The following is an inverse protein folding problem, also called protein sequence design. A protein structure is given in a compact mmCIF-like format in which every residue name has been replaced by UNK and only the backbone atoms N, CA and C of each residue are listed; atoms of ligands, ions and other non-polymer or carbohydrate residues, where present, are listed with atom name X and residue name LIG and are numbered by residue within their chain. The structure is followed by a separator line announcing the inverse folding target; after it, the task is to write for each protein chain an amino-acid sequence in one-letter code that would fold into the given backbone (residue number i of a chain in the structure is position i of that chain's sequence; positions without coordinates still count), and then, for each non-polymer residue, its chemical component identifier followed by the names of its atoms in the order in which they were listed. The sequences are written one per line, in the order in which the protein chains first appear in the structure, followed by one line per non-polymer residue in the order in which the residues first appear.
data_IF_053201794741
#
_entry.id   IF_053201794741
#
_cell.length_a   1.000
_cell.length_b   1.000
_cell.length_c   1.000
_cell.angle_alpha   90.00
_cell.angle_beta   90.00
_cell.angle_gamma   90.00
#
_symmetry.space_group_name_H-M   'P 1'
#
loop_
_entity.id
_entity.type
_entity.pdbx_description
1 polymer ?
#
# COMPACT_ATOMS: atom_id res chain seq x y z
N UNK A 1 -53.69 20.40 17.69
CA UNK A 1 -52.89 19.79 17.15
C UNK A 1 -53.49 18.78 16.87
N UNK A 2 -54.29 17.95 15.99
CA UNK A 2 -55.15 16.40 16.01
C UNK A 2 -53.95 15.53 16.02
N UNK A 3 -54.33 14.85 17.36
CA UNK A 3 -53.34 13.28 17.57
C UNK A 3 -53.31 12.91 16.05
N UNK A 4 -54.01 12.72 15.16
CA UNK A 4 -53.46 11.87 14.08
C UNK A 4 -52.25 12.85 12.52
N UNK A 5 -52.34 14.48 12.80
CA UNK A 5 -51.31 15.05 12.22
C UNK A 5 -50.04 14.33 12.53
N UNK A 6 -50.11 14.10 13.74
CA UNK A 6 -48.78 13.87 14.92
C UNK A 6 -48.19 12.61 14.34
N UNK A 7 -49.49 11.78 14.34
CA UNK A 7 -48.86 10.38 14.10
C UNK A 7 -48.51 10.16 12.62
N UNK A 8 -49.08 11.23 11.31
CA UNK A 8 -48.20 11.28 10.39
C UNK A 8 -46.97 11.79 10.07
N UNK A 9 -46.55 12.75 10.70
CA UNK A 9 -45.61 13.14 10.51
C UNK A 9 -44.45 12.34 11.28
N UNK A 10 -45.06 11.58 12.09
CA UNK A 10 -44.13 10.38 12.57
C UNK A 10 -43.68 9.39 11.95
N UNK A 11 -44.39 8.49 11.46
CA UNK A 11 -44.27 7.70 10.20
C UNK A 11 -43.91 7.99 8.73
N UNK A 12 -43.85 9.35 8.51
CA UNK A 12 -42.94 9.62 6.87
C UNK A 12 -41.53 10.02 8.08
N UNK A 13 -41.34 10.57 9.09
CA UNK A 13 -40.16 10.37 9.47
C UNK A 13 -39.55 9.33 9.18
N UNK A 14 -39.74 8.13 9.93
CA UNK A 14 -39.21 7.22 9.95
C UNK A 14 -39.23 6.24 8.74
N UNK A 15 -39.86 6.65 7.53
CA UNK A 15 -39.84 6.02 6.45
C UNK A 15 -38.34 6.77 5.76
N UNK A 16 -38.84 8.02 5.31
CA UNK A 16 -37.91 8.87 5.06
C UNK A 16 -36.13 9.12 5.39
N UNK A 17 -35.76 8.21 6.99
CA UNK A 17 -34.61 8.83 7.26
C UNK A 17 -33.92 7.58 6.78
N UNK A 18 -34.44 6.49 6.47
CA UNK A 18 -34.00 5.07 5.93
C UNK A 18 -33.47 5.35 4.41
N UNK A 19 -34.62 6.05 3.63
CA UNK A 19 -34.56 6.19 2.25
C UNK A 19 -33.41 7.20 1.77
N UNK A 20 -32.81 8.29 2.75
CA UNK A 20 -31.82 9.20 2.56
C UNK A 20 -30.90 8.32 2.98
N UNK A 21 -30.84 7.72 3.80
CA UNK A 21 -29.15 6.88 4.73
C UNK A 21 -28.92 5.91 3.25
N UNK A 22 -29.72 5.21 2.96
CA UNK A 22 -29.59 4.54 1.90
C UNK A 22 -29.10 5.28 0.53
N UNK A 23 -29.64 6.10 0.52
CA UNK A 23 -29.17 7.43 -1.00
C UNK A 23 -27.69 8.29 -0.81
N UNK A 24 -27.89 8.22 0.89
CA UNK A 24 -26.13 8.91 0.67
C UNK A 24 -25.35 7.44 0.66
N UNK A 25 -25.87 6.42 1.22
CA UNK A 25 -24.54 4.92 1.12
C UNK A 25 -24.19 4.88 -0.44
N UNK A 26 -25.65 5.18 -1.37
CA UNK A 26 -25.34 4.16 -2.55
C UNK A 26 -24.48 5.42 -3.01
N UNK A 27 -25.09 6.62 -3.25
CA UNK A 27 -24.20 7.82 -3.85
C UNK A 27 -22.92 7.65 -3.29
N UNK A 28 -22.28 7.57 -1.57
CA UNK A 28 -20.86 7.30 -1.70
C UNK A 28 -20.35 5.81 -1.90
N UNK A 29 -21.29 5.14 -2.35
CA UNK A 29 -20.37 3.79 -2.99
C UNK A 29 -19.77 3.70 -4.88
N UNK A 30 -20.86 4.54 -4.99
CA UNK A 30 -20.65 4.95 -7.03
C UNK A 30 -19.25 5.84 -6.53
N UNK A 31 -19.27 6.85 -5.95
CA UNK A 31 -17.75 7.69 -6.29
C UNK A 31 -16.30 6.81 -6.09
N UNK A 32 -16.44 5.87 -5.37
CA UNK A 32 -15.05 4.87 -5.72
C UNK A 32 -15.41 3.86 -6.81
N UNK A 33 -15.63 3.99 -7.64
CA UNK A 33 -15.84 2.78 -9.24
C UNK A 33 -15.44 3.50 -10.14
N UNK A 34 -15.52 5.30 -9.87
CA UNK A 34 -14.96 6.03 -11.65
C UNK A 34 -13.86 6.71 -11.84
N UNK A 35 -13.11 6.16 -10.67
CA UNK A 35 -11.25 7.10 -10.67
C UNK A 35 -10.10 5.80 -10.82
N UNK A 36 -10.50 4.72 -11.02
CA UNK A 36 -10.05 3.47 -11.23
C UNK A 36 -9.00 3.15 -12.46
N UNK A 37 -9.24 4.10 -13.18
CA UNK A 37 -8.58 3.57 -14.88
C UNK A 37 -7.20 5.00 -14.82
N UNK A 38 -7.62 5.73 -14.44
CA UNK A 38 -6.19 6.72 -14.48
C UNK A 38 -5.50 7.06 -12.99
N UNK A 39 -5.11 6.41 -12.40
CA UNK A 39 -4.68 6.18 -11.33
C UNK A 39 -3.30 6.01 -11.03
N UNK A 40 -1.63 6.75 -11.15
CA UNK A 40 -0.51 6.29 -10.84
C UNK A 40 -0.28 4.67 -10.04
N UNK A 41 0.66 4.25 -10.24
CA UNK A 41 1.13 3.14 -9.26
C UNK A 41 1.53 3.91 -8.56
N UNK A 42 1.81 2.99 -7.29
CA UNK A 42 2.47 3.17 -6.16
C UNK A 42 4.05 3.31 -6.71
N UNK A 43 4.71 2.33 -7.57
CA UNK A 43 5.76 2.44 -8.14
C UNK A 43 6.88 3.22 -9.26
N UNK A 44 5.20 3.69 -9.64
CA UNK A 44 5.71 5.33 -10.77
C UNK A 44 5.61 6.07 -9.73
N UNK A 45 4.92 6.95 -8.98
CA UNK A 45 4.55 7.58 -8.12
C UNK A 45 6.45 7.59 -7.28
N UNK A 46 7.38 6.28 -6.67
CA UNK A 46 8.24 6.34 -6.28
C UNK A 46 9.34 6.89 -7.10
N UNK A 47 9.32 6.17 -8.45
CA UNK A 47 9.97 6.59 -9.55
C UNK A 47 9.61 8.24 -9.73
N UNK A 48 8.61 9.20 -9.66
CA UNK A 48 8.53 10.59 -9.56
C UNK A 48 9.39 10.65 -9.36
N UNK A 49 9.34 10.88 -7.48
CA UNK A 49 10.20 11.09 -6.85
C UNK A 49 11.66 11.18 -6.47
N UNK A 50 12.12 9.81 -6.93
CA UNK A 50 13.13 9.49 -7.41
C UNK A 50 13.96 10.33 -8.33
N UNK A 51 13.13 10.38 -9.30
CA UNK A 51 13.62 11.17 -10.68
C UNK A 51 13.31 12.52 -10.88
N UNK A 52 13.03 12.84 -9.77
CA UNK A 52 12.74 14.68 -9.71
C UNK A 52 14.22 15.09 -9.22
N UNK A 53 14.49 16.27 -9.75
CA UNK A 53 16.07 16.99 -9.06
C UNK A 53 16.26 17.57 -8.15
N UNK A 54 16.92 16.85 -6.84
CA UNK A 54 16.75 17.65 -5.72
C UNK A 54 15.77 16.67 -5.06
N UNK A 55 15.19 15.33 -5.36
CA UNK A 55 14.28 14.48 -5.28
C UNK A 55 13.02 15.07 -3.80
N UNK A 56 13.15 16.30 -4.03
CA UNK A 56 11.95 16.97 -3.36
C UNK A 56 10.89 17.55 -3.76
N UNK A 57 9.82 16.92 -3.87
CA UNK A 57 8.55 17.72 -4.00
C UNK A 57 7.30 18.05 -3.23
N UNK A 58 6.80 18.77 -3.51
CA UNK A 58 5.46 19.38 -2.69
C UNK A 58 4.07 18.76 -3.10
N UNK A 59 3.41 18.37 -2.13
CA UNK A 59 1.96 17.78 -2.67
C UNK A 59 1.19 18.16 -3.76
N UNK A 60 1.25 19.49 -4.10
CA UNK A 60 1.33 20.32 -5.14
C UNK A 60 1.53 19.60 -6.48
N UNK A 61 3.14 19.78 -6.39
CA UNK A 61 3.59 19.57 -7.41
C UNK A 61 3.24 18.12 -8.18
N UNK A 62 3.28 17.02 -7.26
CA UNK A 62 3.26 15.62 -7.17
C UNK A 62 1.51 15.02 -7.97
N UNK A 63 0.67 16.05 -7.12
CA UNK A 63 -0.43 16.04 -7.64
C UNK A 63 -0.94 16.31 -9.18
N UNK A 64 -0.39 17.70 -9.98
CA UNK A 64 0.02 18.20 -10.82
C UNK A 64 0.46 16.91 -12.22
N UNK A 65 2.16 16.49 -11.76
CA UNK A 65 2.72 15.19 -12.36
C UNK A 65 1.90 14.34 -12.16
N UNK A 66 1.29 13.57 -11.35
CA UNK A 66 0.90 12.25 -11.25
C UNK A 66 -0.97 12.35 -11.54
N UNK A 67 -1.47 13.73 -12.12
CA UNK A 67 -2.89 13.54 -12.78
C UNK A 67 -3.87 12.88 -11.73
N UNK A 68 -3.17 13.57 -10.23
CA UNK A 68 -4.50 13.05 -8.74
C UNK A 68 -5.04 14.17 -8.56
N UNK A 69 -6.10 13.79 -7.69
CA UNK A 69 -6.38 15.20 -7.19
C UNK A 69 -5.53 15.39 -5.73
N UNK A 70 -5.75 16.51 -5.35
CA UNK A 70 -4.85 17.26 -4.00
C UNK A 70 -4.90 16.22 -2.65
N UNK A 71 -6.82 15.88 -2.46
CA UNK A 71 -7.31 14.19 -1.57
C UNK A 71 -6.30 13.09 -2.16
N UNK A 72 -6.20 12.46 -3.04
CA UNK A 72 -6.07 11.39 -3.47
C UNK A 72 -4.62 11.77 -3.08
N UNK A 73 -3.60 12.37 -3.27
CA UNK A 73 -2.15 12.90 -3.32
C UNK A 73 -1.82 12.63 -1.57
N UNK A 74 -2.86 13.65 -1.19
CA UNK A 74 -2.52 14.09 0.28
C UNK A 74 -2.64 12.65 1.19
N UNK A 75 -3.92 11.70 0.71
CA UNK A 75 -3.60 10.56 1.76
C UNK A 75 -2.76 9.70 1.37
N UNK A 76 -2.69 9.70 -0.15
CA UNK A 76 -1.31 8.44 -0.84
C UNK A 76 -0.03 8.97 0.21
N UNK A 77 0.40 10.37 0.40
CA UNK A 77 1.89 10.45 1.22
C UNK A 77 1.13 10.78 2.35
N UNK A 78 0.47 10.62 2.80
CA UNK A 78 0.16 10.61 4.62
C UNK A 78 0.37 8.74 5.05
N UNK A 79 -0.16 7.88 4.04
CA UNK A 79 0.10 6.76 4.52
C UNK A 79 1.66 6.29 3.77
N UNK A 80 2.20 6.77 2.85
CA UNK A 80 3.39 6.59 2.85
C UNK A 80 4.33 6.95 3.86
N UNK A 81 4.38 8.47 4.21
CA UNK A 81 5.04 8.91 5.25
C UNK A 81 5.14 8.16 6.62
N UNK A 82 3.64 7.69 7.24
CA UNK A 82 3.46 6.65 8.13
C UNK A 82 4.32 5.23 8.08
N UNK A 83 4.15 5.00 6.52
CA UNK A 83 5.02 3.36 6.41
C UNK A 83 6.47 3.58 6.32
N UNK A 84 6.99 4.56 6.59
CA UNK A 84 8.21 5.03 6.36
C UNK A 84 9.00 4.88 5.19
N UNK A 85 7.79 5.01 3.89
CA UNK A 85 8.36 5.44 2.59
C UNK A 85 8.63 6.86 1.98
N UNK A 86 8.09 7.76 2.76
CA UNK A 86 8.76 8.97 2.28
C UNK A 86 9.15 9.71 3.46
N UNK A 87 9.87 10.61 3.30
CA UNK A 87 10.00 11.76 4.39
C UNK A 87 9.10 13.34 3.98
N UNK A 88 8.98 13.67 5.05
CA UNK A 88 8.27 15.26 4.98
C UNK A 88 9.23 15.89 5.61
N UNK A 89 9.83 17.22 4.98
CA UNK A 89 10.16 18.30 5.42
C UNK A 89 9.66 19.55 5.04
N UNK A 90 9.72 20.37 5.72
CA UNK A 90 8.74 21.64 5.78
C UNK A 90 9.91 22.85 5.92
N UNK A 91 10.07 23.96 5.24
CA UNK A 91 10.10 24.96 5.05
C UNK A 91 9.36 26.60 5.88
N UNK A 92 8.48 25.95 6.57
CA UNK A 92 7.37 26.61 7.01
C UNK A 92 6.39 27.34 6.26
N UNK A 93 6.94 27.44 4.98
CA UNK A 93 5.24 27.88 3.81
C UNK A 93 4.66 26.70 3.26
N UNK A 94 5.30 25.41 3.27
CA UNK A 94 5.32 24.29 2.06
C UNK A 94 5.80 22.98 2.79
N UNK A 95 4.95 22.45 2.87
CA UNK A 95 5.68 20.63 3.10
C UNK A 95 6.58 20.60 1.99
N UNK A 96 7.23 19.38 1.97
CA UNK A 96 8.18 19.12 0.88
C UNK A 96 8.26 17.51 1.11
N UNK A 97 8.17 16.50 -0.44
CA UNK A 97 8.30 15.07 0.47
C UNK A 97 9.61 14.49 -0.70
N UNK A 98 9.92 13.71 -0.07
CA UNK A 98 11.22 13.07 -0.38
C UNK A 98 10.88 11.37 0.00
N UNK A 99 12.16 10.65 -1.11
CA UNK A 99 11.98 9.00 -0.03
C UNK A 99 12.75 9.13 0.79
N UNK A 100 12.81 7.99 1.64
CA UNK A 100 13.08 7.93 3.25
C UNK A 100 14.90 7.55 2.54
N UNK A 101 14.97 6.60 1.21
CA UNK A 101 16.39 6.01 0.99
C UNK A 101 16.13 6.19 -0.71
N UNK A 102 16.94 6.45 -1.66
CA UNK A 102 17.37 5.43 -2.58
C UNK A 102 16.34 4.69 -3.01
N UNK A 103 15.97 4.71 -4.57
CA UNK A 103 15.64 2.97 -5.07
C UNK A 103 16.88 2.31 -5.91
N UNK A 104 17.18 1.29 -5.02
CA UNK A 104 18.11 0.36 -5.75
C UNK A 104 17.62 -0.33 -6.88
N UNK A 105 18.35 -0.25 -7.63
CA UNK A 105 18.24 -1.25 -9.35
C UNK A 105 18.84 -2.18 -9.17
N UNK A 106 18.37 -3.26 -8.91
CA UNK A 106 18.55 -4.56 -8.85
C UNK A 106 18.33 -5.51 -10.55
N UNK A 107 17.98 -4.59 -11.53
CA UNK A 107 17.24 -5.48 -12.78
C UNK A 107 16.09 -5.95 -12.31
N UNK A 108 15.54 -6.45 -13.73
CA UNK A 108 14.47 -7.06 -13.51
C UNK A 108 14.40 -8.37 -12.53
N UNK A 109 13.36 -8.60 -12.62
CA UNK A 109 13.66 -9.72 -11.23
C UNK A 109 12.52 -11.10 -11.93
N UNK A 110 12.58 -12.10 -12.10
CA UNK A 110 11.44 -12.79 -12.88
C UNK A 110 10.52 -13.50 -11.97
N UNK A 111 9.45 -12.86 -11.10
CA UNK A 111 8.71 -13.25 -9.98
C UNK A 111 7.63 -14.03 -10.77
N UNK A 112 6.51 -14.83 -9.48
CA UNK A 112 6.03 -15.80 -9.98
C UNK A 112 4.94 -14.57 -10.54
N UNK A 113 3.82 -15.25 -11.30
CA UNK A 113 2.29 -14.62 -11.62
C UNK A 113 1.48 -14.14 -11.15
N UNK A 114 1.42 -14.51 -9.89
CA UNK A 114 0.68 -14.56 -8.64
C UNK A 114 0.66 -13.22 -8.13
N UNK A 115 -0.69 -12.86 -8.08
CA UNK A 115 -1.02 -10.98 -7.51
C UNK A 115 -0.40 -10.65 -5.73
N UNK A 116 0.38 -11.87 -5.62
CA UNK A 116 0.73 -12.03 -4.19
C UNK A 116 1.96 -12.31 -4.50
N UNK A 117 3.13 -11.98 -2.71
CA UNK A 117 4.73 -12.59 -2.73
C UNK A 117 4.05 -13.67 -2.67
N UNK A 118 4.73 -15.01 -3.09
CA UNK A 118 4.82 -16.59 -2.94
C UNK A 118 6.30 -16.09 -1.95
N UNK A 119 6.48 -17.51 -1.18
CA UNK A 119 7.63 -17.64 -0.97
C UNK A 119 9.24 -17.76 -1.38
N UNK A 120 8.86 -18.30 -2.69
CA UNK A 120 9.80 -18.30 -3.66
C UNK A 120 10.26 -16.53 -4.09
N UNK A 121 9.69 -15.92 -4.19
CA UNK A 121 9.71 -14.35 -4.50
C UNK A 121 9.73 -13.38 -3.36
N UNK A 122 9.97 -13.90 -2.41
CA UNK A 122 10.34 -13.60 -1.21
C UNK A 122 12.15 -14.15 -1.21
N UNK A 123 12.38 -15.30 -1.46
CA UNK A 123 13.52 -15.99 -1.48
C UNK A 123 14.58 -15.01 -2.97
N UNK A 124 14.05 -14.94 -4.35
CA UNK A 124 14.56 -13.97 -4.96
C UNK A 124 14.82 -12.50 -4.95
N UNK A 125 13.25 -11.30 -4.07
CA UNK A 125 13.92 -10.54 -4.06
C UNK A 125 14.73 -10.10 -2.83
N UNK A 126 14.55 -10.52 -1.79
CA UNK A 126 15.83 -10.64 -0.41
C UNK A 126 17.42 -11.03 -1.14
N UNK A 127 17.63 -12.15 -2.27
CA UNK A 127 18.96 -12.66 -2.37
C UNK A 127 19.23 -11.39 -3.33
N UNK A 128 18.38 -10.74 -4.08
CA UNK A 128 19.26 -9.27 -5.10
C UNK A 128 18.90 -8.37 -4.09
N UNK A 129 18.65 -7.79 -2.91
CA UNK A 129 18.63 -6.61 -2.07
C UNK A 129 19.79 -7.34 -0.72
N UNK A 130 20.35 -8.11 -1.15
CA UNK A 130 21.56 -8.53 0.07
C UNK A 130 20.95 -9.11 1.79
N UNK A 131 19.21 -9.62 1.12
CA UNK A 131 18.79 -10.19 2.76
C UNK A 131 18.03 -9.15 3.28
N UNK A 132 18.35 -7.65 2.76
CA UNK A 132 17.47 -6.90 3.65
C UNK A 132 16.88 -6.02 2.44
N UNK A 133 15.74 -5.95 2.63
CA UNK A 133 14.88 -5.08 1.49
C UNK A 133 14.16 -3.94 2.22
N UNK A 134 13.62 -2.69 1.61
CA UNK A 134 13.14 -2.05 2.47
C UNK A 134 11.55 -1.91 1.53
N UNK A 135 10.92 -0.55 2.29
CA UNK A 135 8.91 -0.92 1.71
C UNK A 135 9.53 -0.64 0.13
N UNK A 136 10.60 0.17 -0.06
CA UNK A 136 10.49 1.09 -1.25
C UNK A 136 11.13 -0.09 -2.42
N UNK A 137 11.89 -0.67 -2.00
CA UNK A 137 12.55 -1.81 -3.19
C UNK A 137 11.49 -2.60 -3.29
N UNK A 138 10.52 -3.22 -2.50
CA UNK A 138 9.46 -4.54 -2.40
C UNK A 138 8.28 -3.76 -3.58
N UNK A 139 8.20 -2.39 -3.46
CA UNK A 139 7.34 -1.64 -4.29
C UNK A 139 8.15 -1.70 -5.51
N UNK A 140 9.32 -1.41 -5.76
CA UNK A 140 9.89 -1.19 -7.03
C UNK A 140 10.07 -2.22 -7.78
N UNK A 141 10.58 -3.45 -7.08
CA UNK A 141 10.72 -5.36 -7.65
C UNK A 141 9.53 -5.79 -8.24
N UNK A 142 8.13 -5.59 -7.04
CA UNK A 142 7.33 -5.97 -7.69
C UNK A 142 6.43 -5.48 -8.46
N UNK A 143 6.10 -4.14 -8.43
CA UNK A 143 5.53 -3.39 -9.01
C UNK A 143 4.03 -2.93 -7.97
N UNK A 144 3.60 -4.17 -7.14
CA UNK A 144 2.44 -4.08 -6.10
C UNK A 144 2.29 -2.70 -5.44
N UNK A 145 0.91 -2.74 -5.23
CA UNK A 145 0.56 -1.71 -4.03
C UNK A 145 1.13 -1.46 -2.68
N UNK A 146 1.86 -0.57 -1.76
CA UNK A 146 2.01 -0.98 -0.85
C UNK A 146 1.04 -1.18 0.10
N UNK A 147 -0.47 -0.95 0.57
CA UNK A 147 -1.47 -1.94 0.90
C UNK A 147 -1.19 -3.14 1.08
N UNK A 148 -0.85 -3.76 -0.19
CA UNK A 148 -0.80 -5.12 -0.62
C UNK A 148 -0.03 -5.66 0.28
N UNK A 149 1.40 -5.55 -0.12
CA UNK A 149 2.61 -5.74 0.15
C UNK A 149 3.25 -5.78 1.53
N UNK A 150 2.38 -4.39 2.18
CA UNK A 150 2.48 -4.17 4.08
C UNK A 150 1.52 -5.42 4.64
N UNK A 151 0.53 -5.50 3.84
CA UNK A 151 -0.40 -6.93 4.64
C UNK A 151 0.48 -8.41 4.56
N UNK A 152 1.13 -8.33 3.62
CA UNK A 152 1.80 -9.91 3.13
C UNK A 152 3.37 -9.87 4.17
N UNK A 153 3.40 -8.74 4.50
CA UNK A 153 4.83 -8.59 5.31
C UNK A 153 4.00 -8.46 6.46
N UNK A 154 3.15 -7.89 6.82
CA UNK A 154 2.90 -8.43 7.86
C UNK A 154 2.27 -10.00 8.39
N UNK A 155 1.90 -10.68 7.25
CA UNK A 155 1.53 -11.98 7.75
C UNK A 155 3.04 -12.97 7.66
N UNK A 156 3.73 -12.67 6.72
CA UNK A 156 4.97 -13.02 6.95
C UNK A 156 6.08 -12.84 8.21
N UNK A 157 5.51 -11.68 9.16
CA UNK A 157 6.28 -11.71 10.31
C UNK A 157 5.80 -12.36 11.21
N UNK A 158 4.15 -12.17 10.98
CA UNK A 158 3.34 -13.74 12.39
C UNK A 158 3.71 -14.88 12.04
N UNK A 159 4.35 -15.37 11.12
CA UNK A 159 4.71 -16.63 10.87
C UNK A 159 6.00 -16.80 10.46
N UNK A 160 6.64 -16.02 11.35
CA UNK A 160 8.45 -16.21 11.60
C UNK A 160 9.07 -16.00 10.43
N UNK A 161 8.45 -15.69 9.05
CA UNK A 161 9.52 -15.70 7.63
C UNK A 161 10.41 -15.02 7.77
N UNK A 162 10.26 -13.71 8.26
CA UNK A 162 10.83 -12.15 8.21
C UNK A 162 10.87 -12.49 9.77
N UNK A 163 12.00 -11.05 9.48
CA UNK A 163 12.23 -9.82 10.85
C UNK A 163 11.31 -8.65 10.10
N UNK A 164 11.52 -7.29 11.03
CA UNK A 164 11.70 -6.15 11.10
C UNK A 164 13.01 -5.11 11.89
N UNK A 165 13.95 -4.99 11.12
CA UNK A 165 15.06 -4.14 11.60
C UNK A 165 14.67 -2.86 11.47
N UNK A 166 14.62 -1.52 12.58
CA UNK A 166 14.90 -0.50 12.61
C UNK A 166 16.20 0.12 12.62
N UNK A 167 16.98 0.51 11.74
CA UNK A 167 18.29 1.03 12.06
C UNK A 167 18.49 2.28 11.16
N UNK A 168 18.93 3.34 11.85
CA UNK A 168 19.07 4.57 11.47
C UNK A 168 20.42 4.58 10.63
N UNK A 169 20.77 4.82 9.26
CA UNK A 169 22.05 4.54 8.12
C UNK A 169 21.83 5.43 7.52
N UNK A 170 23.17 6.37 7.00
CA UNK A 170 22.88 7.29 6.04
C UNK A 170 22.46 6.32 4.46
N UNK A 171 21.70 6.92 3.83
CA UNK A 171 21.73 6.25 2.27
C UNK A 171 20.86 5.02 2.88
N UNK A 172 20.36 4.30 3.62
CA UNK A 172 19.62 3.50 3.81
C UNK A 172 17.91 3.48 4.48
N UNK A 173 17.23 2.66 4.21
CA UNK A 173 15.78 3.29 4.49
C UNK A 173 15.66 2.82 6.08
N UNK A 174 14.62 3.67 7.04
CA UNK A 174 14.93 3.30 8.71
C UNK A 174 13.83 1.52 8.53
N UNK A 175 13.44 1.38 8.23
CA UNK A 175 12.08 0.21 8.01
C UNK A 175 13.18 -0.94 6.83
N UNK A 176 13.48 -2.36 7.29
CA UNK A 176 14.07 -3.07 6.90
C UNK A 176 13.41 -4.39 7.48
N UNK A 177 13.53 -5.00 6.27
CA UNK A 177 12.62 -6.53 6.01
C UNK A 177 14.25 -7.14 5.94
N UNK A 178 14.30 -8.61 6.89
CA UNK A 178 15.11 -9.44 6.61
C UNK A 178 14.19 -11.20 6.78
N UNK A 179 15.08 -11.56 5.89
CA UNK A 179 14.58 -13.16 5.56
C UNK A 179 15.46 -13.84 6.96
N UNK A 180 14.58 -14.57 7.63
CA UNK A 180 15.19 -15.53 8.18
C UNK A 180 15.56 -16.63 7.48
N UNK A 181 16.66 -17.50 8.50
CA UNK A 181 17.49 -18.28 7.69
C UNK A 181 16.92 -19.05 7.06
N UNK A 182 15.92 -20.09 8.13
CA UNK A 182 15.06 -21.17 7.54
C UNK A 182 14.05 -20.69 6.12
N UNK A 183 14.35 -20.07 5.83
CA UNK A 183 13.36 -19.57 4.48
C UNK A 183 14.40 -19.31 3.60
N UNK A 184 15.80 -19.17 3.48
CA UNK A 184 16.53 -18.53 2.50
C UNK A 184 16.63 -19.84 1.43
N UNK A 185 17.33 -21.07 1.80
CA UNK A 185 17.13 -21.86 1.20
C UNK A 185 15.84 -22.93 1.43
N UNK A 186 14.91 -23.04 1.57
CA UNK A 186 13.54 -23.14 1.63
C UNK A 186 13.22 -23.83 0.09
N UNK A 187 13.18 -25.11 -0.38
CA UNK A 187 12.75 -25.69 -1.46
C UNK A 187 11.54 -24.84 -1.96
N UNK A 188 11.43 -24.87 -2.81
CA UNK A 188 9.79 -24.08 -3.64
C UNK A 188 8.45 -25.15 -3.11
N UNK A 189 9.09 -26.78 -3.62
CA UNK A 189 8.35 -28.11 -3.34
C UNK A 189 8.27 -28.01 -1.93
N UNK A 190 8.12 -27.48 -0.58
CA UNK A 190 8.60 -28.26 0.40
C UNK A 190 7.08 -27.93 1.01
N UNK A 191 6.55 -28.57 1.90
CA UNK A 191 5.12 -28.55 2.31
C UNK A 191 4.70 -26.91 3.22
N UNK A 192 5.70 -26.59 3.67
CA UNK A 192 5.85 -25.48 4.40
C UNK A 192 5.73 -24.29 3.29
N UNK A 193 6.66 -23.75 2.22
CA UNK A 193 6.56 -23.22 1.32
C UNK A 193 5.25 -22.71 0.61
N UNK A 194 4.38 -24.21 0.11
CA UNK A 194 3.00 -24.31 -0.41
C UNK A 194 2.23 -23.92 0.66
N UNK A 195 1.99 -24.43 1.97
CA UNK A 195 1.31 -23.93 2.92
C UNK A 195 1.41 -22.31 2.97
N UNK A 196 2.39 -21.92 3.32
CA UNK A 196 2.34 -20.21 3.48
C UNK A 196 1.73 -19.46 2.23
N UNK A 197 2.24 -19.74 1.41
CA UNK A 197 1.38 -19.66 -0.56
C UNK A 197 0.08 -19.59 -0.24
N UNK A 198 -0.30 -20.77 -0.08
CA UNK A 198 -1.78 -20.69 -0.22
C UNK A 198 -2.61 -20.18 1.21
N UNK A 199 -2.19 -20.25 2.18
CA UNK A 199 -2.57 -19.18 3.21
C UNK A 199 -2.77 -17.32 3.24
N UNK A 200 -2.04 -17.21 2.29
CA UNK A 200 -1.52 -15.72 1.61
C UNK A 200 -2.66 -15.31 0.81
N UNK A 201 -3.00 -16.84 -0.35
CA UNK A 201 -3.84 -16.39 -0.88
C UNK A 201 -5.60 -16.51 -0.66
N UNK A 202 -5.71 -17.23 0.40
CA UNK A 202 -6.54 -17.51 1.34
C UNK A 202 -7.13 -16.13 1.86
N UNK A 203 -6.05 -15.58 2.59
CA UNK A 203 -6.26 -13.85 3.33
C UNK A 203 -6.30 -13.03 2.62
N UNK A 204 -5.88 -12.57 0.85
CA UNK A 204 -6.24 -11.86 0.25
C UNK A 204 -7.38 -12.09 -0.66
N UNK A 205 -8.04 -13.63 -0.29
CA UNK A 205 -9.57 -13.49 -1.50
C UNK A 205 -10.53 -13.05 -0.46
N UNK A 206 -10.03 -13.43 0.72
CA UNK A 206 -11.48 -13.20 1.89
C UNK A 206 -10.75 -11.29 2.36
N UNK A 207 -10.22 -10.91 2.23
CA UNK A 207 -10.23 -9.61 1.93
C UNK A 207 -10.61 -9.01 0.85
N UNK A 208 -11.24 -9.70 -0.39
CA UNK A 208 -11.28 -9.01 -1.58
C UNK A 208 -10.82 -8.29 -2.02
N UNK A 209 -9.37 -8.59 -2.10
CA UNK A 209 -7.86 -8.19 -2.75
C UNK A 209 -7.42 -8.85 -4.16
N UNK A 210 -8.30 -10.21 -4.24
CA UNK A 210 -7.79 -10.71 -5.50
C UNK A 210 -9.41 -10.92 -6.13
N UNK A 211 -9.35 -10.47 -7.35
CA UNK A 211 -10.45 -10.93 -7.92
C UNK A 211 -10.50 -11.68 -9.40
#
# INVERSE_FOLDING_TARGET
MDSATGAILFTSFFILLPLVFLLVYYLNRNKKVDTTQREISDRDLLHLLHNHPGGLLTAKEIAEKAGLTMAQTRSRLSFFAEQLIVRRGSNGLAYYYELYAPIEDVGQLELSPEPFLTVADLQKIFRAYDYRVSPIDLIAATGLPWRILAREMKHFKKKGVIDILRIARPGDSYRQYVLKEPYIDLPESSNEAMALDLEMKEILLDENLLV
#
